data_IF_862918728224
#
_entry.id   IF_862918728224
#
_cell.length_a   1.000
_cell.length_b   1.000
_cell.length_c   1.000
_cell.angle_alpha   90.00
_cell.angle_beta   90.00
_cell.angle_gamma   90.00
#
_symmetry.space_group_name_H-M   'P 1'
#
loop_
_entity.id
_entity.type
_entity.pdbx_description
1 polymer ?
#
# COMPACT_ATOMS: atom_id res chain seq x y z
N UNK A 1 -1.76 -36.52 12.78
CA UNK A 1 -2.50 -34.32 13.02
C UNK A 1 -1.99 -33.66 11.79
N UNK A 2 -3.67 -33.37 11.57
CA UNK A 2 -3.47 -32.12 10.34
C UNK A 2 -3.41 -31.00 11.25
N UNK A 3 -1.92 -30.06 11.22
CA UNK A 3 -2.07 -29.03 11.41
C UNK A 3 -2.53 -28.10 11.02
N UNK A 4 -3.48 -27.44 11.29
CA UNK A 4 -4.03 -26.05 10.71
C UNK A 4 -2.94 -24.96 9.58
N UNK A 5 -3.30 -24.96 8.73
CA UNK A 5 -2.52 -23.73 8.14
C UNK A 5 -3.20 -22.63 8.39
N UNK A 6 -2.49 -21.63 8.79
CA UNK A 6 -2.97 -20.19 9.00
C UNK A 6 -2.28 -19.42 8.01
N UNK A 7 -3.12 -18.20 7.22
CA UNK A 7 -2.91 -17.45 6.59
C UNK A 7 -2.86 -16.14 7.13
N UNK A 8 -1.12 -15.77 7.39
CA UNK A 8 -1.06 -14.64 7.80
C UNK A 8 -0.57 -13.49 6.51
N UNK A 9 -1.61 -11.99 6.31
CA UNK A 9 -1.01 -11.40 5.10
C UNK A 9 -0.46 -10.15 5.79
N UNK A 10 0.34 -9.70 5.71
CA UNK A 10 1.17 -8.08 6.07
C UNK A 10 1.20 -7.67 4.51
N UNK A 11 1.15 -6.30 4.48
CA UNK A 11 1.36 -5.54 3.35
C UNK A 11 1.79 -3.73 4.13
N UNK A 12 2.43 -3.09 3.21
CA UNK A 12 2.94 -2.01 3.62
C UNK A 12 3.54 -1.11 2.43
N UNK A 13 2.55 -0.02 2.48
CA UNK A 13 2.69 1.21 1.03
C UNK A 13 2.69 2.61 1.37
N UNK A 14 3.46 3.54 1.04
CA UNK A 14 3.44 4.59 0.84
C UNK A 14 2.91 5.40 -0.67
N UNK A 15 2.21 6.13 -0.39
CA UNK A 15 1.43 6.88 -1.14
C UNK A 15 2.43 8.19 -1.24
N UNK A 16 3.04 8.74 -2.33
CA UNK A 16 3.38 10.45 -2.86
C UNK A 16 2.74 10.81 -3.48
N UNK A 17 2.57 12.87 -3.43
CA UNK A 17 1.86 13.30 -4.33
C UNK A 17 3.28 13.37 -5.31
N UNK A 18 3.09 13.41 -6.52
CA UNK A 18 4.05 13.98 -7.62
C UNK A 18 4.90 14.90 -7.60
N UNK A 19 4.56 15.64 -6.97
CA UNK A 19 4.90 17.09 -6.43
C UNK A 19 6.20 17.04 -5.39
N UNK A 20 6.21 15.83 -4.73
CA UNK A 20 6.90 15.26 -3.82
C UNK A 20 8.54 14.59 -4.25
N UNK A 21 9.41 15.05 -3.86
CA UNK A 21 10.87 14.55 -4.13
C UNK A 21 11.20 13.44 -3.27
N UNK A 22 11.32 12.54 -3.26
CA UNK A 22 11.32 12.04 -1.79
C UNK A 22 13.07 11.36 -2.04
N UNK A 23 13.62 11.89 -0.54
CA UNK A 23 15.56 11.21 -0.49
C UNK A 23 15.28 9.72 -0.95
N UNK A 24 16.42 9.27 -1.82
CA UNK A 24 16.56 8.08 -1.88
C UNK A 24 17.57 7.34 -1.13
N UNK A 25 18.14 8.36 0.23
CA UNK A 25 17.99 7.24 1.26
C UNK A 25 17.27 6.78 2.04
N UNK A 26 15.79 7.56 2.24
CA UNK A 26 14.75 7.34 2.91
C UNK A 26 14.27 5.68 1.73
N UNK A 27 13.97 6.37 0.43
CA UNK A 27 13.67 5.41 -0.20
C UNK A 27 14.58 3.58 -0.11
N UNK A 28 15.47 3.54 0.14
CA UNK A 28 16.35 2.66 0.29
C UNK A 28 16.22 2.05 1.78
N UNK A 29 15.66 2.68 2.89
CA UNK A 29 15.59 2.58 4.26
C UNK A 29 13.99 1.68 4.20
N UNK A 30 13.02 2.76 3.95
CA UNK A 30 11.65 1.86 3.79
C UNK A 30 11.35 0.19 3.17
N UNK A 31 12.03 0.55 1.84
CA UNK A 31 12.45 -0.64 1.27
C UNK A 31 13.31 -1.67 1.87
N UNK A 32 13.98 -1.61 2.50
CA UNK A 32 15.07 -2.84 3.34
C UNK A 32 14.63 -3.08 4.41
N UNK A 33 14.15 -2.35 5.29
CA UNK A 33 13.40 -2.38 6.59
C UNK A 33 11.96 -2.82 6.84
N UNK A 34 10.93 -2.49 5.87
CA UNK A 34 9.92 -2.31 6.10
C UNK A 34 9.40 -3.02 4.85
N UNK A 35 10.14 -3.41 3.96
CA UNK A 35 9.62 -3.98 2.67
C UNK A 35 8.04 -3.51 2.37
N UNK A 36 8.65 -1.77 2.51
CA UNK A 36 6.90 -0.61 2.18
C UNK A 36 7.96 -0.41 0.39
N UNK A 37 6.92 -0.26 -0.52
CA UNK A 37 6.76 0.05 -1.71
C UNK A 37 6.37 1.84 -1.71
N UNK A 38 7.22 2.57 -2.06
CA UNK A 38 6.64 3.99 -2.25
C UNK A 38 5.77 4.23 -3.95
N UNK A 39 5.00 4.75 -4.08
CA UNK A 39 3.95 5.06 -4.95
C UNK A 39 3.69 6.12 -5.16
N UNK A 40 4.15 6.71 -6.58
CA UNK A 40 3.99 8.01 -6.95
C UNK A 40 2.19 7.97 -7.17
N UNK A 41 1.80 9.56 -6.87
CA UNK A 41 0.31 9.36 -6.83
C UNK A 41 0.12 10.65 -7.49
N UNK A 42 -0.74 10.73 -7.86
CA UNK A 42 -1.55 12.40 -8.47
C UNK A 42 -2.59 12.72 -7.37
N UNK A 43 -2.82 13.36 -5.79
CA UNK A 43 -3.51 13.50 -5.13
C UNK A 43 -4.56 14.61 -5.64
N UNK A 44 -4.58 15.01 -6.82
CA UNK A 44 -5.23 16.54 -7.52
C UNK A 44 -6.68 15.23 -8.25
N UNK A 45 -6.51 13.94 -8.24
CA UNK A 45 -6.97 13.31 -8.89
C UNK A 45 -7.33 12.38 -7.57
N UNK A 46 -8.19 12.43 -6.72
CA UNK A 46 -8.26 11.61 -5.76
C UNK A 46 -9.13 10.76 -5.58
N UNK A 47 -10.08 10.91 -6.67
CA UNK A 47 -11.28 9.30 -6.94
C UNK A 47 -10.12 8.52 -8.03
N UNK A 48 -8.94 8.51 -8.74
CA UNK A 48 -8.34 7.47 -8.83
C UNK A 48 -7.29 6.85 -8.18
N UNK A 49 -6.93 7.93 -7.20
CA UNK A 49 -5.73 7.32 -6.02
C UNK A 49 -6.91 6.66 -4.77
N UNK A 50 -7.90 7.38 -4.68
CA UNK A 50 -8.59 5.86 -3.74
C UNK A 50 -9.30 5.01 -4.36
N UNK A 51 -9.29 4.92 -5.68
CA UNK A 51 -9.59 3.89 -5.99
C UNK A 51 -8.65 2.85 -6.16
N UNK A 52 -7.40 3.22 -6.78
CA UNK A 52 -5.45 2.39 -6.14
C UNK A 52 -5.55 1.93 -4.78
N UNK A 53 -5.92 3.09 -3.85
CA UNK A 53 -5.58 2.37 -2.71
C UNK A 53 -6.39 1.42 -2.11
N UNK A 54 -7.67 1.61 -2.57
CA UNK A 54 -8.89 0.18 -2.12
C UNK A 54 -8.08 -0.78 -2.78
N UNK A 55 -8.37 -0.49 -4.17
CA UNK A 55 -7.84 -2.12 -4.77
C UNK A 55 -6.84 -2.80 -4.07
N UNK A 56 -5.53 -1.97 -3.98
CA UNK A 56 -4.39 -2.56 -3.47
C UNK A 56 -4.37 -3.29 -1.98
N UNK A 57 -5.50 -2.61 -1.48
CA UNK A 57 -5.97 -3.06 0.48
C UNK A 57 -6.88 -4.55 0.42
N UNK A 58 -7.82 -4.63 -0.98
CA UNK A 58 -8.92 -5.43 -1.13
C UNK A 58 -7.70 -6.57 -1.55
N UNK A 59 -7.13 -6.56 -2.57
CA UNK A 59 -5.73 -7.51 -2.76
C UNK A 59 -4.77 -8.31 -1.71
N UNK A 60 -4.54 -7.52 -0.78
CA UNK A 60 -3.32 -7.86 0.05
C UNK A 60 -4.29 -8.21 1.55
N UNK A 61 -5.33 -7.96 1.55
CA UNK A 61 -6.22 -8.57 2.58
C UNK A 61 -7.32 -9.75 2.27
N UNK A 62 -7.33 -10.14 0.75
CA UNK A 62 -7.81 -11.66 0.07
C UNK A 62 -9.46 -11.08 0.05
N UNK A 63 -9.91 -9.93 -0.07
CA UNK A 63 -11.33 -9.54 -0.13
C UNK A 63 -11.76 -8.83 1.50
N UNK A 64 -10.71 -9.07 1.99
CA UNK A 64 -11.26 -8.79 3.57
C UNK A 64 -12.03 -6.91 3.87
N UNK A 65 -10.88 -6.47 3.19
CA UNK A 65 -11.53 -4.97 3.19
C UNK A 65 -11.35 -4.44 2.27
N UNK A 66 -12.42 -4.20 1.79
CA UNK A 66 -12.77 -3.92 0.20
C UNK A 66 -12.71 -1.91 0.02
N UNK A 67 -12.56 -1.40 1.04
CA UNK A 67 -12.96 0.09 1.21
C UNK A 67 -12.40 0.70 2.41
N UNK A 68 -11.00 0.93 2.49
CA UNK A 68 -10.31 1.38 2.97
C UNK A 68 -10.48 2.80 3.19
N UNK A 69 -10.19 4.00 2.38
CA UNK A 69 -10.52 5.58 2.63
C UNK A 69 -12.05 5.43 1.61
N UNK A 70 -12.26 6.88 1.98
CA UNK A 70 -12.91 7.62 0.93
C UNK A 70 -12.30 8.80 0.34
N UNK A 71 -13.04 9.29 -0.53
CA UNK A 71 -12.34 10.57 -1.42
C UNK A 71 -13.19 11.85 -0.81
#
# INVERSE_FOLDING_TARGET
>A
PISREYQLNLGTRIYLDNSVSLKQSYAAVVKTFYSTDVVPSNFSDASSVTHGINSWVNNVTNGHIEKMIDD
#
